data_IF_511205687381
#
_entry.id   IF_511205687381
#
_cell.length_a   1.000
_cell.length_b   1.000
_cell.length_c   1.000
_cell.angle_alpha   90.00
_cell.angle_beta   90.00
_cell.angle_gamma   90.00
#
_symmetry.space_group_name_H-M   'P 1'
#
loop_
_entity.id
_entity.type
_entity.pdbx_description
1 polymer ?
#
# COMPACT_ATOMS: atom_id res chain seq x y z
N UNK A 1 -4.33 -7.13 -1.18
CA UNK A 1 -3.50 -7.45 -2.24
C UNK A 1 -2.68 -6.38 -2.60
N UNK A 2 -1.45 -6.46 -2.98
CA UNK A 2 -0.61 -5.34 -3.56
C UNK A 2 -0.92 -4.49 -5.12
N UNK A 3 -1.75 -5.51 -5.79
CA UNK A 3 -2.00 -4.58 -7.12
C UNK A 3 -2.97 -3.46 -6.36
N UNK A 4 -4.22 -3.52 -5.69
CA UNK A 4 -4.81 -2.31 -5.38
C UNK A 4 -3.90 -1.03 -4.73
N UNK A 5 -2.61 -1.12 -4.42
CA UNK A 5 -1.95 -0.07 -3.88
C UNK A 5 -1.29 0.51 -5.34
N UNK A 6 -0.71 -0.74 -6.03
CA UNK A 6 -0.21 0.30 -7.18
C UNK A 6 -1.17 1.01 -8.31
N UNK A 7 -2.10 0.20 -8.17
CA UNK A 7 -3.51 0.87 -9.12
C UNK A 7 -3.74 2.88 -8.30
N UNK A 8 -4.06 2.67 -7.17
CA UNK A 8 -3.84 3.85 -6.51
C UNK A 8 -2.58 5.06 -6.20
N UNK A 9 -1.66 4.44 -6.31
CA UNK A 9 -0.38 5.18 -6.92
C UNK A 9 -0.35 5.79 -8.51
N UNK A 10 -0.93 5.13 -9.25
CA UNK A 10 -1.00 5.32 -10.97
C UNK A 10 -2.28 6.01 -10.87
N UNK A 11 -3.26 6.30 -10.66
CA UNK A 11 -3.95 6.78 -10.25
C UNK A 11 -3.68 8.16 -9.98
N UNK A 12 -3.31 8.04 -8.59
CA UNK A 12 -2.18 9.84 -8.20
C UNK A 12 -1.27 9.94 -9.45
N UNK A 13 -0.57 9.08 -9.42
CA UNK A 13 0.25 10.04 -11.04
C UNK A 13 -0.44 10.71 -11.92
N UNK A 14 -1.48 9.88 -12.70
CA UNK A 14 -2.11 10.55 -13.67
C UNK A 14 -3.29 11.45 -13.55
N UNK A 15 -3.64 11.82 -11.91
CA UNK A 15 -4.23 13.27 -11.18
C UNK A 15 -3.17 14.15 -10.89
N UNK A 16 -1.94 14.05 -10.91
CA UNK A 16 -0.70 14.59 -10.48
C UNK A 16 -0.78 15.51 -12.22
N UNK A 17 -0.36 14.57 -12.75
CA UNK A 17 -0.21 15.16 -14.61
C UNK A 17 -1.24 15.86 -15.02
N UNK A 18 -3.02 15.50 -14.70
CA UNK A 18 -3.95 16.48 -15.01
C UNK A 18 -3.71 18.07 -14.23
N UNK A 19 -2.76 18.16 -12.99
CA UNK A 19 -2.85 19.31 -12.38
C UNK A 19 -3.85 19.06 -10.97
N UNK A 20 -4.38 18.29 -10.87
CA UNK A 20 -5.27 18.02 -9.37
C UNK A 20 -4.56 17.80 -8.45
N UNK A 21 -3.04 18.50 -7.65
CA UNK A 21 -2.95 18.29 -6.91
C UNK A 21 -3.36 17.90 -5.55
N UNK A 22 -4.61 18.53 -5.15
CA UNK A 22 -5.54 17.89 -3.81
C UNK A 22 -5.73 16.59 -3.93
N UNK A 23 -6.26 16.36 -4.81
CA UNK A 23 -6.74 14.73 -5.41
C UNK A 23 -5.84 14.34 -5.49
N UNK A 24 -4.62 14.06 -6.19
CA UNK A 24 -3.50 13.12 -6.07
C UNK A 24 -2.96 12.90 -4.66
N UNK A 25 -2.93 14.25 -3.69
CA UNK A 25 -2.43 13.95 -2.26
C UNK A 25 -3.34 13.16 -1.70
N UNK A 26 -4.56 13.55 -1.87
CA UNK A 26 -5.71 11.97 -0.70
C UNK A 26 -5.36 10.84 -1.76
N UNK A 27 -4.95 10.73 -2.68
CA UNK A 27 -4.75 9.29 -3.48
C UNK A 27 -3.75 8.95 -2.77
N UNK A 28 -2.52 9.38 -2.64
CA UNK A 28 -1.21 9.26 -2.11
C UNK A 28 -1.02 8.96 -0.37
N UNK A 29 -2.17 9.35 -0.05
CA UNK A 29 -2.91 9.53 1.37
C UNK A 29 -3.23 7.72 1.55
N UNK A 30 -4.31 7.29 0.29
CA UNK A 30 -5.08 6.27 0.67
C UNK A 30 -4.27 4.95 0.17
N UNK A 31 -3.38 5.36 -0.24
CA UNK A 31 -2.32 4.26 -0.90
C UNK A 31 -1.36 3.70 0.13
N UNK A 32 -0.62 5.06 1.21
CA UNK A 32 0.14 4.73 1.92
C UNK A 32 -0.87 4.43 3.25
N UNK A 33 -2.09 4.56 3.64
CA UNK A 33 -3.23 3.54 4.29
C UNK A 33 -3.36 2.34 3.98
N UNK A 34 -3.49 1.97 3.14
CA UNK A 34 -3.82 0.96 2.18
C UNK A 34 -2.45 0.24 2.28
N UNK A 35 -0.82 0.38 1.59
CA UNK A 35 -0.13 -0.23 2.88
C UNK A 35 0.71 -0.57 4.19
N UNK A 36 0.14 0.50 4.94
CA UNK A 36 0.45 0.07 6.16
C UNK A 36 -0.96 -0.94 6.77
N UNK A 37 -1.94 -1.07 6.19
CA UNK A 37 -2.96 -2.12 6.82
C UNK A 37 -2.40 -3.12 5.93
N UNK A 38 -1.86 -3.40 4.77
CA UNK A 38 -1.85 -4.70 3.97
C UNK A 38 -0.14 -5.25 4.77
N UNK A 39 0.60 -4.58 4.78
CA UNK A 39 1.92 -4.88 5.92
C UNK A 39 1.77 -5.45 7.37
N UNK A 40 0.78 -4.45 8.03
CA UNK A 40 0.25 -4.98 9.32
C UNK A 40 -0.20 -6.57 9.28
N UNK A 41 -1.15 -6.45 8.27
CA UNK A 41 -1.66 -7.98 7.92
C UNK A 41 -1.25 -8.98 7.46
N UNK A 42 -0.07 -8.85 6.55
CA UNK A 42 1.16 -9.95 6.38
C UNK A 42 1.71 -10.15 7.46
N UNK A 43 2.20 -9.11 8.19
CA UNK A 43 2.83 -9.77 9.46
C UNK A 43 2.14 -10.53 10.66
N UNK A 44 0.78 -10.22 10.96
CA UNK A 44 -0.33 -10.98 11.37
C UNK A 44 -0.65 -12.22 10.97
N UNK A 45 -0.41 -12.17 9.28
CA UNK A 45 -0.98 -13.56 8.65
C UNK A 45 -0.42 -14.67 9.37
N UNK A 46 -1.16 -15.60 9.35
CA UNK A 46 -0.19 -17.31 10.19
C UNK A 46 0.33 -18.06 8.76
N UNK A 47 -0.03 -16.85 7.14
CA UNK A 47 0.24 -18.16 6.12
C UNK A 47 1.39 -17.13 5.94
N UNK A 48 1.68 -16.02 5.92
CA UNK A 48 2.89 -14.76 5.46
C UNK A 48 3.51 -14.46 6.79
N UNK A 49 3.27 -14.55 7.83
CA UNK A 49 3.90 -13.47 8.82
C UNK A 49 4.46 -14.34 10.02
N UNK A 50 4.32 -15.71 10.28
CA UNK A 50 4.61 -16.10 11.03
C UNK A 50 5.74 -17.53 10.46
N UNK A 51 6.13 -17.52 8.72
CA UNK A 51 6.81 -18.28 8.47
C UNK A 51 7.92 -17.35 8.30
N UNK A 52 8.53 -16.20 8.79
CA UNK A 52 10.18 -15.81 8.87
C UNK A 52 10.79 -16.32 9.30
N UNK A 53 11.21 -17.06 7.84
CA UNK A 53 12.30 -18.41 8.51
C UNK A 53 13.66 -17.80 9.53
N UNK A 54 13.54 -16.26 8.91
CA UNK A 54 14.90 -15.69 9.65
C UNK A 54 15.06 -15.02 11.07
N UNK A 55 13.54 -14.94 11.73
CA UNK A 55 12.85 -15.05 13.44
C UNK A 55 12.98 -15.76 13.99
N UNK A 56 13.43 -17.27 13.58
CA UNK A 56 13.14 -18.41 14.01
C UNK A 56 14.27 -18.69 15.09
N UNK A 57 14.25 -18.08 16.02
CA UNK A 57 15.26 -18.25 17.57
C UNK A 57 14.74 -19.54 18.49
#
# INVERSE_FOLDING_TARGET
MMFVIFLFMLLALALGLFGWRKVALVCVAISLGLAAKEFLWEIHSAEYGYSMPWLQF
#
